data_IF_554643670008
#
_entry.id   IF_554643670008
#
_cell.length_a   1.000
_cell.length_b   1.000
_cell.length_c   1.000
_cell.angle_alpha   90.00
_cell.angle_beta   90.00
_cell.angle_gamma   90.00
#
_symmetry.space_group_name_H-M   'P 1'
#
loop_
_entity.id
_entity.type
_entity.pdbx_description
1 polymer ?
#
# COMPACT_ATOMS: atom_id res chain seq x y z
N UNK A 1 -4.08 4.13 6.39
CA UNK A 1 -2.69 3.49 6.15
C UNK A 1 -2.22 3.05 7.29
N UNK A 2 -1.95 4.23 8.05
CA UNK A 2 -1.49 3.51 9.50
C UNK A 2 -2.00 2.59 9.87
N UNK A 3 -3.49 2.16 10.11
CA UNK A 3 -4.02 0.66 10.44
C UNK A 3 -3.59 0.11 10.12
N UNK A 4 -3.12 -0.19 8.26
CA UNK A 4 -2.76 -1.43 8.07
C UNK A 4 -1.53 -1.69 8.56
N UNK A 5 -0.60 -0.85 8.87
CA UNK A 5 1.12 -1.15 9.55
C UNK A 5 0.91 -1.74 10.58
N UNK A 6 -0.03 -0.71 11.40
CA UNK A 6 -0.22 -1.55 13.14
C UNK A 6 -0.93 -3.01 12.84
N UNK A 7 -1.67 -3.05 11.38
CA UNK A 7 -1.96 -4.56 11.92
C UNK A 7 -0.99 -5.38 11.34
N UNK A 8 0.01 -5.07 10.32
CA UNK A 8 0.94 -5.61 9.78
C UNK A 8 2.20 -6.42 11.12
N UNK A 9 2.28 -5.38 11.85
CA UNK A 9 2.96 -4.89 12.79
C UNK A 9 2.65 -6.24 13.92
N UNK A 10 1.87 -6.72 14.35
CA UNK A 10 0.93 -6.93 15.02
C UNK A 10 0.94 -8.74 14.43
N UNK A 11 0.46 -8.87 13.44
CA UNK A 11 0.74 -10.07 12.73
C UNK A 11 1.65 -10.58 12.60
N UNK A 12 2.86 -9.64 11.92
CA UNK A 12 4.25 -10.11 12.19
C UNK A 12 5.15 -10.33 13.33
N UNK A 13 4.39 -9.59 14.42
CA UNK A 13 5.88 -9.09 15.82
C UNK A 13 6.64 -8.24 15.76
N UNK A 14 6.63 -7.41 14.60
CA UNK A 14 7.72 -6.52 14.39
C UNK A 14 7.52 -4.95 13.78
N UNK A 15 8.32 -4.27 14.91
CA UNK A 15 8.54 -2.93 14.86
C UNK A 15 8.67 -2.47 13.20
N UNK A 16 7.90 -1.96 12.58
CA UNK A 16 7.99 -1.86 11.08
C UNK A 16 8.46 -0.38 10.91
N UNK A 17 7.90 0.49 11.53
CA UNK A 17 8.26 1.88 11.54
C UNK A 17 9.76 2.43 10.94
N UNK A 18 10.55 1.87 11.19
CA UNK A 18 11.96 2.35 10.83
C UNK A 18 12.16 1.51 8.93
N UNK A 19 11.49 0.88 9.03
CA UNK A 19 11.53 -0.10 8.35
C UNK A 19 10.48 0.58 6.57
N UNK A 20 9.77 1.12 6.95
CA UNK A 20 8.80 1.83 6.14
C UNK A 20 9.41 3.11 5.97
N UNK A 21 10.02 3.83 7.09
CA UNK A 21 10.92 5.36 6.79
C UNK A 21 11.74 4.82 5.19
N UNK A 22 12.82 3.81 6.03
CA UNK A 22 13.71 3.76 4.89
C UNK A 22 13.47 3.11 3.45
N UNK A 23 12.08 1.92 3.92
CA UNK A 23 11.73 1.92 1.91
C UNK A 23 10.98 3.27 1.64
N UNK A 24 10.48 4.42 2.33
CA UNK A 24 9.77 5.32 1.51
C UNK A 24 11.06 6.13 1.54
N UNK A 25 12.26 6.14 1.93
CA UNK A 25 13.63 7.47 1.73
C UNK A 25 14.26 6.80 0.22
N UNK A 26 14.31 5.55 0.21
CA UNK A 26 14.96 4.95 -1.09
C UNK A 26 13.37 4.81 -1.97
N UNK A 27 12.37 4.85 -2.01
CA UNK A 27 11.95 4.88 -3.09
C UNK A 27 11.41 6.24 -3.44
N UNK A 28 11.22 7.17 -3.04
CA UNK A 28 11.44 8.35 -3.20
C UNK A 28 12.67 8.50 -4.13
N UNK A 29 13.51 8.52 -3.57
CA UNK A 29 15.19 8.32 -4.19
C UNK A 29 15.23 8.07 -5.84
N UNK A 30 14.63 6.53 -5.62
CA UNK A 30 14.46 6.46 -7.07
C UNK A 30 13.58 6.78 -7.52
N UNK A 31 12.51 7.35 -7.36
CA UNK A 31 11.45 8.11 -8.32
C UNK A 31 12.19 9.84 -8.37
N UNK A 32 12.48 10.22 -7.83
CA UNK A 32 13.37 11.51 -8.26
C UNK A 32 14.83 11.26 -9.00
N UNK A 33 15.30 10.20 -9.12
CA UNK A 33 16.10 10.05 -9.90
C UNK A 33 15.65 9.37 -11.46
N UNK A 34 14.32 8.99 -11.50
CA UNK A 34 13.28 9.25 -12.43
C UNK A 34 13.13 10.50 -13.53
N UNK A 35 13.30 11.82 -12.37
CA UNK A 35 12.35 13.42 -12.90
C UNK A 35 13.87 14.14 -13.54
N UNK A 36 13.36 14.92 -14.45
CA UNK A 36 14.09 15.47 -15.11
C UNK A 36 14.11 17.06 -13.92
N UNK A 37 13.39 17.41 -13.18
CA UNK A 37 13.22 18.82 -12.72
C UNK A 37 13.68 18.49 -11.03
N UNK A 38 14.63 17.27 -10.44
CA UNK A 38 14.88 17.66 -8.92
C UNK A 38 15.33 18.58 -7.92
N UNK A 39 15.11 18.73 -7.22
CA UNK A 39 15.33 19.17 -5.57
C UNK A 39 16.74 20.13 -5.49
N UNK A 40 17.20 21.25 -5.53
CA UNK A 40 18.05 21.78 -5.78
C UNK A 40 18.46 23.12 -4.69
N UNK A 41 19.37 23.09 -3.48
CA UNK A 41 19.64 23.48 -2.72
C UNK A 41 18.93 23.58 -1.80
N UNK A 42 18.92 24.35 -0.67
CA UNK A 42 18.27 24.56 1.05
C UNK A 42 17.42 25.45 1.12
N UNK A 43 16.29 25.67 -0.39
CA UNK A 43 15.37 26.92 -0.43
C UNK A 43 14.02 25.58 -0.97
N UNK A 44 12.75 25.20 0.20
CA UNK A 44 11.86 24.60 -0.28
C UNK A 44 10.79 25.37 -1.36
N UNK A 45 10.88 26.89 -1.19
CA UNK A 45 9.96 27.75 -2.16
C UNK A 45 10.72 27.93 -3.26
N UNK A 46 11.87 26.99 -3.68
CA UNK A 46 12.68 27.02 -4.79
C UNK A 46 12.10 25.74 -5.87
N UNK A 47 11.59 24.58 -4.67
CA UNK A 47 11.60 23.03 -5.09
C UNK A 47 9.44 23.43 -5.96
N UNK A 48 9.50 23.81 -6.82
CA UNK A 48 8.11 24.14 -7.72
C UNK A 48 7.41 22.78 -7.84
N UNK A 49 8.28 21.94 -8.43
CA UNK A 49 7.68 20.52 -9.10
C UNK A 49 7.32 19.93 -7.56
N UNK A 50 8.56 19.85 -6.76
CA UNK A 50 8.34 18.89 -5.63
C UNK A 50 7.10 19.25 -4.91
N UNK A 51 6.62 20.33 -4.78
CA UNK A 51 5.34 21.16 -3.50
C UNK A 51 4.63 20.81 -4.68
N UNK A 52 4.40 21.04 -5.85
CA UNK A 52 2.98 20.45 -6.71
C UNK A 52 2.76 18.78 -6.56
N UNK A 53 3.87 18.17 -7.15
CA UNK A 53 4.02 16.85 -6.73
C UNK A 53 3.59 16.29 -5.27
N UNK A 54 4.01 16.98 -4.20
CA UNK A 54 3.71 16.51 -2.85
C UNK A 54 1.92 16.72 -2.48
N UNK A 55 1.39 17.75 -3.22
CA UNK A 55 0.05 18.30 -3.60
C UNK A 55 -0.73 17.34 -4.11
N UNK A 56 -0.32 16.86 -5.30
CA UNK A 56 -1.13 15.91 -5.97
C UNK A 56 -1.20 14.10 -5.67
N UNK A 57 0.43 14.40 -4.86
CA UNK A 57 0.27 12.51 -4.09
C UNK A 57 -0.49 12.84 -2.84
N UNK A 58 -1.37 13.97 -2.69
CA UNK A 58 -2.21 14.15 -0.92
C UNK A 58 -1.35 14.19 -0.03
N UNK A 59 -0.05 14.18 -0.47
CA UNK A 59 1.02 14.31 0.82
C UNK A 59 1.38 16.17 1.52
N UNK A 60 0.99 16.02 2.41
CA UNK A 60 1.03 17.26 3.36
C UNK A 60 2.55 18.48 2.88
N UNK A 61 2.31 19.98 3.72
CA UNK A 61 2.97 21.16 3.21
C UNK A 61 4.38 21.03 4.09
N UNK A 62 5.56 21.67 3.49
CA UNK A 62 6.66 21.57 4.37
C UNK A 62 7.08 22.66 5.04
N UNK A 63 8.03 22.81 5.77
CA UNK A 63 8.15 23.89 6.47
C UNK A 63 9.75 23.97 7.19
N UNK A 64 10.51 24.72 6.87
CA UNK A 64 11.92 24.91 7.60
C UNK A 64 11.80 25.26 8.70
N UNK A 65 12.55 24.71 9.89
CA UNK A 65 12.33 25.47 11.01
C UNK A 65 13.82 26.01 11.90
N UNK A 66 14.19 24.74 11.38
CA UNK A 66 15.98 25.43 11.81
C UNK A 66 16.97 24.46 10.52
N UNK A 67 18.09 25.42 10.31
CA UNK A 67 19.12 24.84 9.22
C UNK A 67 20.14 25.27 9.42
N UNK A 68 20.74 24.99 11.11
CA UNK A 68 21.73 24.86 11.35
C UNK A 68 23.19 23.75 11.08
N UNK A 69 24.21 24.18 11.14
CA UNK A 69 25.21 23.15 10.60
C UNK A 69 25.49 21.86 11.30
N UNK A 70 24.83 21.65 12.69
CA UNK A 70 24.87 20.41 12.91
C UNK A 70 23.36 19.67 12.73
N UNK A 71 22.64 20.62 12.28
CA UNK A 71 21.23 19.57 12.27
C UNK A 71 19.77 20.80 11.37
N UNK A 72 19.06 20.13 10.35
CA UNK A 72 18.15 20.32 10.00
C UNK A 72 16.80 19.96 10.57
N UNK A 73 15.75 20.84 10.93
CA UNK A 73 14.80 20.41 11.16
C UNK A 73 13.18 21.11 9.95
N UNK A 74 12.61 20.11 9.41
CA UNK A 74 11.63 20.27 8.93
C UNK A 74 10.42 19.47 9.20
N UNK A 75 9.06 20.52 9.39
CA UNK A 75 7.93 20.29 9.92
C UNK A 75 7.05 19.78 8.72
N UNK A 76 6.50 18.66 8.40
CA UNK A 76 5.31 18.28 7.43
C UNK A 76 3.78 18.70 8.59
N UNK A 77 3.30 19.76 7.74
CA UNK A 77 1.78 19.84 8.20
C UNK A 77 0.85 18.68 7.40
N UNK A 78 0.02 17.99 8.25
CA UNK A 78 -1.14 17.27 8.05
C UNK A 78 -0.11 16.16 7.03
N UNK A 79 0.86 15.22 7.88
CA UNK A 79 1.56 14.19 7.64
C UNK A 79 0.32 13.22 7.22
N UNK A 80 0.70 12.02 6.37
CA UNK A 80 -0.17 10.80 6.53
C UNK A 80 0.42 10.18 7.17
N UNK A 81 1.80 9.51 7.30
CA UNK A 81 2.55 8.33 8.29
C UNK A 81 3.61 8.80 8.90
N UNK A 82 3.93 8.85 9.78
CA UNK A 82 5.26 9.77 10.20
C UNK A 82 6.43 9.18 10.08
N UNK A 83 6.86 7.54 9.64
CA UNK A 83 8.20 7.07 9.14
C UNK A 83 7.62 7.19 7.59
N UNK A 84 6.58 7.06 7.12
CA UNK A 84 6.62 7.47 5.76
C UNK A 84 6.98 8.77 4.87
N UNK A 85 6.42 9.67 5.41
CA UNK A 85 6.87 11.04 5.39
C UNK A 85 8.40 11.53 6.15
N UNK A 86 8.49 11.08 6.68
CA UNK A 86 10.34 11.44 7.25
C UNK A 86 10.90 10.44 6.40
N UNK A 87 11.05 9.40 5.54
CA UNK A 87 11.58 8.95 4.69
C UNK A 87 11.77 9.90 3.51
N UNK A 88 10.74 9.75 3.02
CA UNK A 88 10.50 11.53 1.65
C UNK A 88 10.72 12.66 2.09
N UNK A 89 10.97 13.00 2.95
CA UNK A 89 12.00 14.10 3.60
C UNK A 89 13.17 13.96 3.55
N UNK A 90 13.64 13.22 4.64
CA UNK A 90 14.69 12.72 4.26
C UNK A 90 15.67 12.53 3.14
N UNK A 91 14.67 11.89 2.33
CA UNK A 91 15.46 11.51 0.34
C UNK A 91 15.43 12.85 -0.25
N UNK A 92 14.34 13.44 -0.16
CA UNK A 92 13.92 14.75 -0.83
C UNK A 92 15.24 16.16 -0.25
N UNK A 93 15.56 16.00 1.11
CA UNK A 93 17.00 16.87 1.63
C UNK A 93 18.16 16.49 0.90
N UNK A 94 18.51 15.07 0.67
CA UNK A 94 19.58 14.65 0.19
C UNK A 94 19.89 14.91 -0.71
N UNK A 95 18.93 14.68 -1.85
CA UNK A 95 18.71 15.54 -3.42
C UNK A 95 18.81 16.45 -3.28
N UNK A 96 18.38 17.17 -2.65
CA UNK A 96 18.95 18.56 -2.40
C UNK A 96 19.75 19.33 -1.99
N UNK A 97 20.35 18.77 -1.27
CA UNK A 97 21.70 19.04 -0.76
C UNK A 97 22.80 17.88 -1.26
N UNK A 98 22.81 17.04 -2.16
CA UNK A 98 23.45 16.53 -2.50
C UNK A 98 24.74 15.53 -1.08
N UNK A 99 24.01 15.56 0.15
CA UNK A 99 24.72 14.94 1.24
C UNK A 99 23.53 14.27 2.04
N UNK A 100 24.30 12.96 2.36
CA UNK A 100 23.42 12.08 2.93
C UNK A 100 22.99 12.47 4.75
N UNK A 101 21.78 11.92 4.70
CA UNK A 101 21.57 12.18 6.34
C UNK A 101 20.90 11.49 6.96
N UNK A 102 21.41 10.78 8.43
CA UNK A 102 20.71 10.38 9.70
C UNK A 102 19.27 11.24 9.50
N UNK A 103 18.10 10.54 9.68
CA UNK A 103 17.39 11.36 10.03
C UNK A 103 16.10 10.22 11.27
N UNK A 104 15.51 11.47 12.18
CA UNK A 104 15.16 10.99 13.39
C UNK A 104 13.63 11.69 13.12
N UNK A 105 12.77 10.89 13.85
CA UNK A 105 11.07 11.94 13.82
C UNK A 105 10.43 11.58 14.42
N UNK A 106 9.69 12.97 14.85
CA UNK A 106 8.20 12.88 15.79
C UNK A 106 7.37 13.53 15.64
N UNK A 107 5.67 12.85 16.02
CA UNK A 107 4.67 12.95 15.49
C UNK A 107 4.41 13.65 16.97
N UNK A 108 3.49 15.04 16.30
CA UNK A 108 2.46 15.85 17.66
C UNK A 108 1.26 16.12 16.79
N UNK A 109 -0.07 15.61 17.15
CA UNK A 109 -0.95 15.49 16.38
C UNK A 109 -1.35 15.78 15.12
N UNK A 110 -1.47 16.76 14.22
CA UNK A 110 -1.16 17.05 12.43
C UNK A 110 -0.14 17.38 12.00
N UNK A 111 0.95 17.43 12.97
CA UNK A 111 2.41 17.94 12.77
C UNK A 111 3.34 16.54 12.71
N UNK A 112 4.60 16.62 11.94
CA UNK A 112 5.52 15.62 11.94
C UNK A 112 7.06 16.74 11.50
N UNK A 113 7.60 16.06 12.78
CA UNK A 113 8.75 16.89 12.98
C UNK A 113 10.01 15.94 12.75
N UNK A 114 10.72 16.20 11.00
CA UNK A 114 11.81 15.54 10.58
C UNK A 114 13.30 16.37 11.47
N UNK A 115 13.87 15.64 11.95
CA UNK A 115 15.37 15.80 12.21
C UNK A 115 16.01 15.20 11.48
N UNK A 116 17.01 16.38 10.73
CA UNK A 116 18.27 15.23 9.57
C UNK A 116 19.68 15.97 10.05
N UNK A 117 20.43 14.83 10.49
CA UNK A 117 22.14 15.40 10.72
C UNK A 117 22.52 15.01 9.53
N UNK A 118 23.68 15.91 9.08
CA UNK A 118 24.50 15.22 8.18
C UNK A 118 25.32 13.58 8.54
N UNK A 119 25.41 13.06 7.52
CA UNK A 119 26.06 11.34 7.42
C UNK A 119 27.22 11.08 6.45
N UNK A 120 28.01 10.62 7.23
CA UNK A 120 28.86 10.28 5.57
C UNK A 120 29.46 8.99 4.97
N UNK A 121 28.21 8.16 5.68
CA UNK A 121 27.97 6.73 5.04
C UNK A 121 27.45 6.62 3.09
N UNK A 122 28.32 6.39 2.61
CA UNK A 122 28.36 5.83 0.87
C UNK A 122 26.95 4.63 1.01
N UNK A 123 26.26 4.96 0.64
CA UNK A 123 25.22 4.41 -0.01
C UNK A 123 24.71 4.35 -1.31
N UNK A 124 24.78 2.87 -2.01
CA UNK A 124 24.64 3.14 -3.13
C UNK A 124 23.05 3.85 -3.88
N UNK A 125 22.82 4.57 -4.74
CA UNK A 125 21.28 4.39 -5.99
C UNK A 125 20.91 3.65 -5.89
N UNK A 126 19.53 3.67 -5.03
CA UNK A 126 18.55 2.21 -5.27
C UNK A 126 18.32 2.38 -6.75
N UNK A 127 18.01 0.89 -7.14
CA UNK A 127 17.67 0.28 -8.84
C UNK A 127 16.09 0.16 -8.28
N UNK A 128 15.46 -0.09 -9.56
CA UNK A 128 13.90 -0.41 -9.88
C UNK A 128 13.35 -1.80 -8.85
N UNK A 129 12.48 -1.47 -8.00
CA UNK A 129 11.91 -2.89 -7.74
C UNK A 129 11.04 -3.88 -8.62
N UNK A 130 11.90 -5.00 -8.54
CA UNK A 130 10.71 -6.03 -9.27
C UNK A 130 9.66 -6.73 -8.84
N UNK A 131 8.28 -7.18 -9.31
CA UNK A 131 7.46 -7.64 -8.72
C UNK A 131 7.63 -9.33 -8.70
N UNK A 132 7.23 -9.55 -7.50
CA UNK A 132 7.35 -11.39 -7.47
C UNK A 132 6.27 -11.93 -7.77
N UNK A 133 5.51 -11.29 -8.97
CA UNK A 133 4.43 -11.87 -9.69
C UNK A 133 4.38 -11.79 -11.21
N UNK A 134 3.51 -12.83 -11.64
CA UNK A 134 4.06 -12.57 -13.54
C UNK A 134 2.79 -11.83 -13.84
N UNK A 135 2.38 -10.83 -13.83
CA UNK A 135 1.58 -10.10 -14.69
C UNK A 135 1.84 -8.57 -15.44
N UNK A 136 1.02 -8.43 -16.35
CA UNK A 136 1.32 -7.32 -16.93
C UNK A 136 0.34 -5.72 -15.96
N UNK A 137 1.08 -5.01 -16.54
CA UNK A 137 0.12 -3.58 -15.70
C UNK A 137 -0.27 -3.25 -17.24
N UNK A 138 -1.72 -3.87 -17.07
CA UNK A 138 -2.58 -3.37 -18.38
C UNK A 138 -3.22 -2.34 -17.77
N UNK A 139 -3.05 -1.30 -18.76
CA UNK A 139 -4.39 0.03 -18.63
C UNK A 139 -6.01 -0.51 -19.10
N UNK A 140 -6.78 -0.11 -18.12
CA UNK A 140 -7.87 -0.36 -17.80
C UNK A 140 -8.95 0.52 -18.59
N UNK A 141 -9.74 0.65 -19.10
CA UNK A 141 -10.97 1.57 -19.78
C UNK A 141 -12.11 1.89 -18.45
N UNK A 142 -11.50 3.37 -18.09
CA UNK A 142 -12.74 3.90 -16.98
C UNK A 142 -14.10 3.31 -17.09
N UNK A 143 -13.97 3.34 -15.76
CA UNK A 143 -15.44 2.51 -15.08
C UNK A 143 -16.56 3.98 -15.17
N UNK A 144 -17.86 3.63 -16.02
CA UNK A 144 -18.76 4.84 -15.09
C UNK A 144 -19.39 4.24 -13.81
N UNK A 145 -19.00 3.71 -12.89
CA UNK A 145 -19.39 3.53 -11.51
C UNK A 145 -18.62 4.48 -10.87
N UNK A 146 -17.65 5.25 -11.36
CA UNK A 146 -16.61 6.82 -10.37
C UNK A 146 -16.82 7.92 -11.30
N UNK A 147 -17.46 9.01 -10.67
CA UNK A 147 -17.28 10.21 -10.53
C UNK A 147 -16.58 11.06 -10.61
N UNK A 148 -15.07 11.67 -11.51
CA UNK A 148 -13.78 12.59 -11.22
C UNK A 148 -14.54 13.39 -10.37
N UNK A 149 -16.00 13.87 -10.80
CA UNK A 149 -16.48 15.09 -10.07
C UNK A 149 -16.49 15.62 -8.54
N UNK A 150 -16.73 14.33 -7.65
CA UNK A 150 -16.25 13.45 -6.58
C UNK A 150 -15.51 14.30 -5.39
N UNK A 151 -14.16 13.96 -6.17
CA UNK A 151 -12.87 14.77 -6.22
C UNK A 151 -13.17 15.94 -5.47
N UNK A 152 -12.36 16.17 -3.96
CA UNK A 152 -12.53 17.78 -3.05
C UNK A 152 -11.11 18.04 -3.28
N UNK A 153 -10.29 19.37 -3.35
CA UNK A 153 -9.17 19.67 -3.02
C UNK A 153 -8.87 20.57 -1.54
N UNK A 154 -8.33 20.27 -0.73
CA UNK A 154 -8.55 20.47 0.63
C UNK A 154 -7.33 22.21 0.58
N UNK A 155 -8.23 22.89 1.34
CA UNK A 155 -7.83 24.21 1.21
C UNK A 155 -5.68 24.24 1.75
N UNK A 156 -5.30 23.32 2.66
CA UNK A 156 -3.63 23.04 2.30
C UNK A 156 -3.15 22.14 2.02
N UNK A 157 -3.58 21.41 0.77
CA UNK A 157 -3.22 20.07 0.31
C UNK A 157 -3.74 19.01 0.28
N UNK A 158 -3.57 18.15 -0.79
CA UNK A 158 -4.40 17.10 -0.76
C UNK A 158 -5.42 17.28 -1.24
N UNK A 159 -6.16 15.73 -1.42
CA UNK A 159 -7.57 15.16 -2.06
C UNK A 159 -8.41 14.50 -0.79
N UNK A 160 -9.23 14.14 -1.16
CA UNK A 160 -10.26 13.67 -0.90
C UNK A 160 -11.42 13.29 -1.60
N UNK A 161 -11.51 11.78 -1.36
CA UNK A 161 -13.36 11.05 -1.64
C UNK A 161 -13.97 10.54 -0.59
N UNK A 162 -15.35 11.04 -0.83
CA UNK A 162 -15.96 11.04 -0.24
C UNK A 162 -15.86 11.04 1.35
N UNK A 163 -15.52 12.19 1.80
CA UNK A 163 -15.06 12.65 3.18
C UNK A 163 -13.73 12.18 3.69
N UNK A 164 -13.07 11.11 3.33
CA UNK A 164 -12.14 10.46 3.37
C UNK A 164 -10.47 11.35 2.54
N UNK A 165 -10.08 12.16 3.46
CA UNK A 165 -8.15 12.11 2.93
C UNK A 165 -7.59 11.03 2.07
N UNK A 166 -7.33 11.11 0.92
CA UNK A 166 -6.56 10.23 0.00
C UNK A 166 -5.27 10.61 -0.19
N UNK A 167 -4.10 9.46 -0.49
CA UNK A 167 -2.97 9.44 -0.46
C UNK A 167 -2.43 8.94 -1.55
N UNK A 168 -1.54 8.96 -2.51
CA UNK A 168 -1.05 8.21 -3.68
C UNK A 168 0.37 8.17 -3.17
N UNK A 169 0.86 6.27 -3.37
CA UNK A 169 1.72 5.86 -3.39
C UNK A 169 2.69 5.02 -4.03
N UNK A 170 3.74 4.90 -4.76
CA UNK A 170 4.28 3.68 -5.65
C UNK A 170 4.45 2.59 -5.18
N UNK A 171 4.14 1.43 -5.84
CA UNK A 171 4.23 0.32 -5.28
C UNK A 171 5.39 -0.44 -5.45
N UNK A 172 6.68 0.45 -5.45
CA UNK A 172 8.14 0.15 -5.00
C UNK A 172 8.27 0.14 -4.20
N UNK A 173 7.45 1.22 -3.03
CA UNK A 173 7.48 1.33 -1.74
C UNK A 173 6.94 0.29 -0.77
N UNK A 174 6.13 -0.10 -1.76
CA UNK A 174 5.37 -1.41 -1.12
C UNK A 174 6.47 -2.61 -0.80
N UNK A 175 6.88 -2.99 -2.28
CA UNK A 175 7.90 -3.92 -2.69
C UNK A 175 9.43 -3.88 -1.79
N UNK A 176 9.65 -2.32 -1.53
CA UNK A 176 11.06 -2.10 -0.92
C UNK A 176 10.44 -2.61 0.63
N UNK A 177 9.36 -1.96 1.35
CA UNK A 177 9.22 -2.69 2.68
C UNK A 177 8.83 -4.32 2.72
N UNK A 178 8.15 -4.76 1.69
CA UNK A 178 8.36 -6.15 1.83
C UNK A 178 9.81 -6.85 2.02
N UNK A 179 10.77 -6.18 1.13
CA UNK A 179 12.28 -6.49 1.31
C UNK A 179 13.07 -6.16 2.65
N UNK A 180 12.67 -5.12 3.31
CA UNK A 180 13.11 -4.33 4.36
C UNK A 180 13.08 -5.60 5.46
N UNK A 181 11.47 -6.38 5.34
CA UNK A 181 10.69 -6.74 6.80
C UNK A 181 11.06 -8.58 6.76
N UNK A 182 11.36 -9.58 5.58
CA UNK A 182 11.38 -10.16 5.28
C UNK A 182 12.35 -10.94 6.31
N UNK A 183 13.14 -10.46 6.30
CA UNK A 183 14.87 -11.10 7.24
C UNK A 183 14.22 -11.48 8.86
N UNK A 184 13.74 -10.75 9.49
CA UNK A 184 13.18 -10.76 10.40
C UNK A 184 12.00 -11.60 10.76
N UNK A 185 10.94 -11.62 9.75
CA UNK A 185 9.91 -12.66 9.55
C UNK A 185 10.02 -14.04 10.45
N UNK A 186 9.75 -14.42 11.35
CA UNK A 186 10.01 -15.95 12.08
C UNK A 186 8.70 -16.76 11.93
N UNK A 187 7.53 -16.07 12.90
CA UNK A 187 5.63 -16.72 12.54
C UNK A 187 5.04 -15.38 12.60
N UNK A 188 3.78 -15.95 12.15
CA UNK A 188 2.77 -14.93 12.46
C UNK A 188 2.27 -15.04 13.35
N UNK A 189 1.42 -14.54 14.22
CA UNK A 189 0.22 -14.36 14.98
C UNK A 189 -1.15 -13.60 15.02
N UNK A 190 -1.83 -14.29 15.13
CA UNK A 190 -3.55 -13.55 15.19
C UNK A 190 -3.77 -13.36 13.80
N UNK A 191 -3.12 -14.46 13.39
CA UNK A 191 -3.26 -14.79 11.72
C UNK A 191 -3.75 -15.84 11.22
N UNK A 192 -4.98 -15.69 9.99
CA UNK A 192 -5.84 -16.92 9.62
C UNK A 192 -4.96 -17.52 8.52
N UNK A 193 -3.39 -18.17 8.96
CA UNK A 193 -2.56 -18.41 7.98
C UNK A 193 -3.48 -19.77 6.85
N UNK A 194 -3.92 -20.48 7.46
CA UNK A 194 -4.67 -21.49 6.52
C UNK A 194 -5.62 -21.07 5.13
N UNK A 195 -6.28 -19.99 5.75
CA UNK A 195 -6.77 -19.19 4.62
C UNK A 195 -6.28 -18.61 3.56
N UNK A 196 -5.02 -18.60 3.33
CA UNK A 196 -4.48 -17.99 2.32
C UNK A 196 -3.53 -19.10 1.85
N UNK A 197 -3.21 -19.62 0.47
CA UNK A 197 -2.42 -19.73 -0.58
C UNK A 197 -2.04 -19.09 -1.84
N UNK A 198 -0.65 -19.34 -1.60
CA UNK A 198 0.21 -18.41 -2.64
C UNK A 198 1.15 -18.91 -3.55
N UNK A 199 0.68 -19.14 -5.05
CA UNK A 199 1.66 -20.27 -5.99
C UNK A 199 2.91 -19.63 -5.84
N UNK A 200 2.88 -18.45 -6.16
CA UNK A 200 4.51 -17.33 -6.99
C UNK A 200 5.00 -16.96 -5.58
N UNK A 201 5.05 -17.22 -4.58
CA UNK A 201 5.55 -17.02 -3.23
C UNK A 201 5.78 -18.35 -2.26
N UNK A 202 6.75 -18.43 -1.58
CA UNK A 202 6.70 -19.24 -0.69
C UNK A 202 7.70 -18.54 0.87
N UNK A 203 7.64 -19.64 1.97
CA UNK A 203 8.52 -18.94 2.78
C UNK A 203 8.63 -17.99 3.49
N UNK A 204 9.28 -17.28 3.64
CA UNK A 204 8.94 -15.33 4.80
C UNK A 204 8.08 -14.50 4.21
N UNK A 205 8.11 -14.48 2.82
CA UNK A 205 7.61 -13.94 1.78
C UNK A 205 5.80 -13.96 1.70
N UNK A 206 5.97 -15.51 1.57
CA UNK A 206 4.45 -16.01 1.95
C UNK A 206 3.50 -15.46 2.97
N UNK A 207 4.49 -15.56 4.28
CA UNK A 207 3.84 -15.08 5.69
C UNK A 207 3.78 -13.78 5.39
N UNK A 208 4.49 -12.60 4.88
CA UNK A 208 4.56 -11.58 5.13
C UNK A 208 2.99 -11.21 4.08
N UNK A 209 3.24 -11.80 2.81
CA UNK A 209 1.96 -11.88 1.80
C UNK A 209 0.45 -12.20 2.34
N UNK A 210 0.84 -13.26 3.11
CA UNK A 210 -0.64 -13.49 4.53
C UNK A 210 -0.85 -12.61 5.67
N UNK A 211 0.18 -11.98 6.31
CA UNK A 211 -0.14 -11.06 7.03
C UNK A 211 -1.13 -9.70 6.77
N UNK A 212 -0.12 -9.23 5.35
CA UNK A 212 -0.77 -8.37 4.60
C UNK A 212 -2.43 -8.25 4.39
N UNK A 213 -2.59 -9.74 3.73
CA UNK A 213 -3.44 -9.92 3.28
C UNK A 213 -4.68 -9.94 4.50
N UNK A 214 -4.63 -10.93 5.14
CA UNK A 214 -5.27 -11.22 6.53
C UNK A 214 -5.69 -9.70 7.40
N UNK A 215 -4.60 -8.47 7.15
CA UNK A 215 -4.85 -7.01 7.24
C UNK A 215 -5.68 -6.35 7.18
N UNK A 216 -5.55 -6.31 5.47
CA UNK A 216 -6.61 -5.82 4.55
C UNK A 216 -8.23 -6.46 4.43
N UNK A 217 -7.79 -7.82 4.54
CA UNK A 217 -9.39 -8.39 4.83
C UNK A 217 -9.63 -7.84 6.17
N UNK A 218 -9.21 -7.72 7.32
CA UNK A 218 -9.66 -7.14 8.78
C UNK A 218 -10.18 -6.10 8.52
N UNK A 219 -9.48 -4.84 7.98
CA UNK A 219 -9.69 -3.60 7.83
C UNK A 219 -11.07 -3.62 6.84
N UNK A 220 -11.41 -4.26 6.13
CA UNK A 220 -12.31 -4.58 5.00
C UNK A 220 -13.58 -4.80 5.92
N UNK A 221 -13.42 -6.04 6.46
CA UNK A 221 -14.37 -6.45 7.93
C UNK A 221 -14.65 -5.44 8.70
N UNK A 222 -13.85 -4.43 9.34
CA UNK A 222 -13.96 -3.66 9.90
C UNK A 222 -14.72 -2.16 9.70
N UNK A 223 -14.56 -2.15 8.35
CA UNK A 223 -15.42 -0.76 7.16
C UNK A 223 -17.06 -1.15 7.60
N UNK A 224 -18.13 -0.05 6.99
CA UNK A 224 -18.98 -0.43 7.08
C UNK A 224 -19.53 -0.99 5.83
N UNK A 225 -18.58 -0.45 4.74
CA UNK A 225 -18.46 -0.77 3.35
C UNK A 225 -19.61 -1.92 3.13
N UNK A 226 -20.45 -1.89 2.07
CA UNK A 226 -21.91 -2.73 1.49
C UNK A 226 -21.36 -3.52 0.39
N UNK A 227 -21.52 -4.89 0.35
CA UNK A 227 -21.29 -5.54 -1.12
C UNK A 227 -22.37 -6.70 -1.27
N UNK A 228 -23.29 -6.03 -2.20
CA UNK A 228 -24.05 -6.43 -2.95
C UNK A 228 -23.45 -7.57 -4.00
N UNK A 229 -23.90 -8.98 -4.10
CA UNK A 229 -23.95 -9.77 -5.26
C UNK A 229 -25.34 -10.08 -5.36
N UNK A 230 -25.61 -10.82 -6.88
CA UNK A 230 -26.35 -11.46 -7.02
C UNK A 230 -26.26 -12.24 -7.97
N UNK A 231 -25.29 -11.87 -9.01
CA UNK A 231 -24.59 -13.23 -9.85
C UNK A 231 -23.77 -12.80 -10.34
N UNK A 232 -22.32 -13.63 -11.18
CA UNK A 232 -21.16 -13.76 -11.18
C UNK A 232 -20.31 -12.22 -11.97
N UNK A 233 -21.32 -11.54 -12.53
CA UNK A 233 -20.90 -10.23 -13.28
C UNK A 233 -20.79 -8.87 -12.55
N UNK A 234 -21.62 -9.04 -10.99
CA UNK A 234 -21.25 -8.07 -10.32
C UNK A 234 -20.02 -7.83 -9.59
N UNK A 235 -19.59 -9.01 -9.25
CA UNK A 235 -17.93 -9.31 -8.79
C UNK A 235 -16.71 -7.75 -9.66
N UNK A 236 -17.40 -8.31 -10.51
CA UNK A 236 -16.31 -7.02 -11.54
C UNK A 236 -16.88 -5.18 -11.27
N UNK A 237 -17.97 -4.91 -10.91
CA UNK A 237 -18.47 -3.89 -10.07
C UNK A 237 -18.45 -3.86 -8.80
N UNK A 238 -18.27 -4.95 -7.83
CA UNK A 238 -17.78 -4.71 -6.73
C UNK A 238 -16.46 -4.79 -6.27
N UNK A 239 -15.62 -5.24 -7.26
CA UNK A 239 -14.06 -5.05 -7.24
C UNK A 239 -14.26 -3.58 -7.99
N UNK A 240 -14.64 -3.14 -8.77
CA UNK A 240 -14.07 -1.31 -9.37
C UNK A 240 -14.48 -0.38 -7.81
N UNK A 241 -15.25 -0.82 -6.85
CA UNK A 241 -15.71 0.10 -5.79
C UNK A 241 -15.06 0.03 -5.26
N UNK A 242 -14.20 -1.55 -4.94
CA UNK A 242 -13.46 -1.74 -3.97
C UNK A 242 -12.04 -1.51 -3.53
N UNK A 243 -11.52 -1.87 -5.34
CA UNK A 243 -10.50 -1.72 -5.50
C UNK A 243 -9.99 -0.64 -6.52
N UNK A 244 -10.03 -1.16 -7.44
CA UNK A 244 -10.12 0.43 -8.82
C UNK A 244 -10.00 1.58 -8.34
N UNK A 245 -10.81 2.19 -7.22
CA UNK A 245 -11.10 3.43 -6.73
C UNK A 245 -9.57 4.14 -5.65
N UNK A 246 -9.09 2.86 -5.55
CA UNK A 246 -7.40 2.85 -5.09
C UNK A 246 -6.24 2.76 -5.76
N UNK A 247 -6.86 2.62 -7.45
CA UNK A 247 -5.63 1.49 -7.89
C UNK A 247 -5.25 0.51 -7.57
N UNK A 248 -6.10 -0.54 -7.08
CA UNK A 248 -5.50 -1.70 -6.52
C UNK A 248 -6.01 -2.88 -7.67
N UNK A 249 -6.20 -2.34 -9.08
CA UNK A 249 -6.94 -3.39 -10.03
C UNK A 249 -8.46 -3.63 -9.99
N UNK A 250 -8.90 -4.09 -10.42
CA UNK A 250 -10.43 -4.75 -10.72
C UNK A 250 -10.28 -6.66 -11.58
N UNK A 251 -11.39 -7.12 -10.94
CA UNK A 251 -12.11 -8.33 -11.02
C UNK A 251 -12.57 -8.34 -13.08
N UNK A 252 -11.76 -9.56 -13.21
CA UNK A 252 -12.50 -9.51 -14.88
C UNK A 252 -12.63 -11.05 -14.79
N UNK A 253 -13.43 -11.37 -16.24
CA UNK A 253 -14.59 -12.82 -16.10
C UNK A 253 -14.56 -13.16 -14.92
N UNK A 254 -15.22 -13.15 -13.78
CA UNK A 254 -16.18 -13.48 -12.94
C UNK A 254 -16.76 -15.12 -13.05
N UNK A 255 -16.25 -15.93 -12.76
CA UNK A 255 -17.09 -16.96 -12.62
C UNK A 255 -17.48 -17.67 -11.17
N UNK A 256 -18.54 -18.13 -11.12
CA UNK A 256 -18.83 -18.80 -9.85
C UNK A 256 -19.46 -20.36 -10.13
N UNK A 257 -19.12 -21.05 -9.34
CA UNK A 257 -18.98 -22.51 -9.21
C UNK A 257 -20.79 -22.24 -8.27
N UNK A 258 -21.93 -22.77 -9.10
CA UNK A 258 -23.24 -22.90 -8.40
C UNK A 258 -23.52 -23.77 -7.08
N UNK A 259 -22.69 -24.77 -7.05
CA UNK A 259 -23.01 -25.65 -5.93
C UNK A 259 -22.20 -25.48 -4.77
N UNK A 260 -21.05 -24.21 -4.34
CA UNK A 260 -20.61 -23.95 -3.74
C UNK A 260 -19.94 -22.26 -3.15
N UNK A 261 -20.45 -21.89 -4.22
CA UNK A 261 -20.50 -20.07 -4.13
C UNK A 261 -19.09 -19.79 -4.65
N UNK A 262 -18.11 -20.61 -4.63
CA UNK A 262 -16.49 -20.44 -5.28
C UNK A 262 -16.84 -19.51 -6.37
N UNK A 263 -15.80 -18.18 -6.44
CA UNK A 263 -15.08 -17.66 -7.16
C UNK A 263 -14.18 -17.90 -7.70
N UNK A 264 -13.97 -17.79 -9.35
CA UNK A 264 -12.90 -17.29 -9.88
C UNK A 264 -12.71 -16.49 -10.95
N UNK A 265 -11.77 -16.09 -10.94
CA UNK A 265 -11.45 -14.23 -11.68
C UNK A 265 -9.93 -14.14 -12.00
N UNK A 266 -9.88 -13.11 -13.27
CA UNK A 266 -8.63 -12.44 -13.26
C UNK A 266 -8.73 -11.11 -12.48
N UNK A 267 -7.34 -11.10 -12.25
CA UNK A 267 -7.03 -9.52 -11.57
C UNK A 267 -6.31 -8.38 -12.46
N UNK A 268 -7.05 -7.89 -13.47
CA UNK A 268 -6.47 -6.68 -14.19
C UNK A 268 -5.76 -5.75 -13.44
N UNK A 269 -4.74 -5.08 -13.70
CA UNK A 269 -3.90 -4.19 -13.22
C UNK A 269 -3.68 -4.60 -11.50
N UNK A 270 -3.21 -5.50 -11.11
CA UNK A 270 -3.07 -5.67 -9.86
C UNK A 270 -1.41 -4.96 -9.16
N UNK A 271 -2.14 -4.30 -8.27
CA UNK A 271 -1.10 -3.27 -7.58
C UNK A 271 -0.10 -4.09 -6.89
N UNK A 272 -1.01 -5.26 -5.60
CA UNK A 272 -0.20 -6.21 -5.52
C UNK A 272 -1.25 -7.36 -4.72
N UNK A 273 -1.37 -8.70 -5.10
CA UNK A 273 -1.93 -10.02 -4.97
C UNK A 273 -2.12 -10.18 -3.48
N UNK A 274 -1.36 -9.86 -2.49
CA UNK A 274 -1.64 -9.33 -0.91
C UNK A 274 -2.60 -8.85 -0.67
N UNK A 275 -2.82 -7.57 -1.21
CA UNK A 275 -3.20 -6.35 -0.62
C UNK A 275 -4.58 -6.65 -1.30
N UNK A 276 -4.82 -6.95 -2.91
CA UNK A 276 -6.09 -6.57 -3.35
C UNK A 276 -6.54 -8.53 -3.34
N UNK A 277 -6.19 -9.15 -2.91
CA UNK A 277 -6.64 -10.43 -2.21
C UNK A 277 -7.06 -10.37 -1.08
N UNK A 278 -6.63 -9.93 0.15
CA UNK A 278 -7.29 -9.68 1.33
C UNK A 278 -8.30 -8.62 1.02
N UNK A 279 -8.55 -8.02 0.45
CA UNK A 279 -10.01 -6.79 0.31
C UNK A 279 -10.87 -7.58 0.02
N UNK A 280 -10.76 -8.35 -1.44
CA UNK A 280 -11.80 -9.39 -2.37
C UNK A 280 -12.19 -10.78 -1.66
N UNK A 281 -10.94 -11.02 -0.70
CA UNK A 281 -11.64 -12.21 0.57
C UNK A 281 -13.13 -11.64 1.31
N UNK A 282 -12.50 -9.83 2.33
CA UNK A 282 -13.39 -9.51 3.09
C UNK A 282 -14.86 -9.50 2.11
N UNK A 283 -14.65 -8.74 0.96
CA UNK A 283 -15.65 -9.30 0.36
C UNK A 283 -16.35 -9.84 0.02
N UNK A 284 -16.14 -11.56 -0.22
CA UNK A 284 -16.45 -12.19 -0.59
C UNK A 284 -17.10 -12.76 0.43
N UNK A 285 -16.45 -12.55 2.06
CA UNK A 285 -16.88 -13.21 3.24
C UNK A 285 -18.49 -12.52 3.71
N UNK A 286 -18.19 -11.20 3.48
CA UNK A 286 -19.33 -9.80 3.17
C UNK A 286 -20.87 -10.21 2.80
N UNK A 287 -20.40 -10.77 1.44
CA UNK A 287 -21.65 -11.10 0.62
C UNK A 287 -22.07 -12.44 0.92
N UNK A 288 -21.42 -13.82 1.57
CA UNK A 288 -21.98 -14.71 1.90
C UNK A 288 -22.24 -14.87 3.28
N UNK A 289 -21.79 -14.11 4.04
CA UNK A 289 -21.94 -14.45 5.63
C UNK A 289 -20.87 -15.67 6.08
N UNK A 290 -20.01 -16.64 5.00
CA UNK A 290 -19.31 -17.23 5.35
C UNK A 290 -17.88 -16.92 5.10
N UNK A 291 -16.91 -17.50 6.23
CA UNK A 291 -15.48 -17.74 6.16
C UNK A 291 -14.97 -18.06 5.06
N UNK A 292 -13.91 -17.39 4.21
CA UNK A 292 -13.86 -17.72 3.42
C UNK A 292 -11.82 -18.64 3.24
N UNK A 293 -11.50 -18.89 2.15
CA UNK A 293 -10.08 -19.02 2.13
C UNK A 293 -9.53 -18.68 0.22
N UNK A 294 -8.50 -17.84 0.13
CA UNK A 294 -8.31 -17.52 -1.04
C UNK A 294 -7.12 -17.89 -1.69
N UNK A 295 -6.65 -18.59 -3.07
CA UNK A 295 -5.97 -19.04 -3.12
C UNK A 295 -5.19 -18.38 -4.77
N UNK A 296 -4.04 -17.40 -5.08
CA UNK A 296 -4.18 -16.50 -5.78
C UNK A 296 -2.47 -17.01 -6.06
N UNK A 297 -2.88 -17.01 -7.85
CA UNK A 297 -1.45 -17.09 -8.39
C UNK A 297 -1.11 -16.05 -9.51
N UNK A 298 -0.30 -16.36 -10.71
CA UNK A 298 -0.12 -15.41 -11.55
C UNK A 298 0.29 -16.60 -12.98
N UNK A 299 -0.79 -16.48 -14.36
CA UNK A 299 -0.95 -17.51 -15.25
C UNK A 299 -1.55 -16.78 -16.51
N UNK A 300 -0.49 -16.71 -17.08
CA UNK A 300 -0.40 -15.92 -18.79
C UNK A 300 -0.64 -14.62 -18.72
N UNK A 301 0.71 -14.45 -17.81
CA UNK A 301 0.47 -13.07 -17.49
C UNK A 301 -0.17 -11.79 -16.94
N UNK A 302 -1.56 -12.59 -16.29
CA UNK A 302 -2.21 -11.81 -15.31
C UNK A 302 -2.59 -12.90 -14.29
N UNK A 303 -2.73 -11.36 -13.13
CA UNK A 303 -2.84 -12.57 -11.62
C UNK A 303 -4.21 -13.24 -11.85
N UNK A 304 -4.17 -14.40 -11.30
CA UNK A 304 -5.53 -15.09 -10.91
C UNK A 304 -5.69 -15.11 -9.29
N UNK A 305 -7.57 -15.27 -9.32
CA UNK A 305 -8.12 -15.45 -7.96
C UNK A 305 -9.10 -16.27 -7.39
N UNK A 306 -8.72 -17.59 -6.76
CA UNK A 306 -10.13 -18.11 -6.40
C UNK A 306 -10.42 -17.98 -5.18
N UNK A 307 -11.48 -17.74 -4.39
CA UNK A 307 -12.23 -17.72 -3.08
C UNK A 307 -13.04 -18.97 -3.14
N UNK A 308 -12.99 -19.17 -2.06
CA UNK A 308 -13.97 -20.72 -1.88
C UNK A 308 -14.30 -20.87 -0.28
N UNK A 309 -15.39 -20.87 0.42
CA UNK A 309 -15.74 -21.24 1.88
C UNK A 309 -15.00 -21.90 2.19
N UNK A 310 -14.25 -21.81 3.57
CA UNK A 310 -13.51 -22.44 4.46
C UNK A 310 -14.28 -23.95 4.40
N UNK A 311 -13.81 -25.05 4.44
CA UNK A 311 -14.43 -26.08 4.25
C UNK A 311 -14.73 -26.55 5.91
N UNK A 312 -16.10 -26.47 6.64
CA UNK A 312 -16.46 -26.64 7.70
C UNK A 312 -16.12 -28.30 7.43
N UNK A 313 -15.14 -28.69 8.51
CA UNK A 313 -15.04 -30.38 8.82
C UNK A 313 -16.69 -30.93 8.97
N UNK A 314 -17.47 -31.63 8.64
CA UNK A 314 -18.15 -31.76 8.38
C UNK A 314 -17.94 -33.56 9.08
N UNK A 315 -18.08 -33.95 10.66
CA UNK A 315 -18.09 -35.06 11.12
C UNK A 315 -19.01 -35.92 10.72
N UNK A 316 -18.39 -36.70 9.86
CA UNK A 316 -19.24 -37.83 9.50
C UNK A 316 -19.38 -38.97 10.61
N UNK A 317 -20.38 -38.62 11.22
CA UNK A 317 -20.97 -39.53 12.00
C UNK A 317 -22.14 -40.61 11.65
N UNK A 318 -21.35 -41.63 11.21
CA UNK A 318 -22.05 -42.51 11.20
C UNK A 318 -21.80 -43.97 12.30
#
# INVERSE_FOLDING_TARGET
>A
MNSLFSNIEMKTSLSLGRKIAHASSESEEFLMALQEDSPRGKNPRKWKYFSEGRLCRGLGEIEIIDDSPEKTIILVNRFCSGPLDAGIIASTWEMATGKRHKFRWSESKDVLMVELTEDEVDIPSPQEMKKNWNATDETTENSSIFHWDDIRELESGGWEIDGERKIMIHRDLILRFEEFTLAQIVSLRDSREEDYMWKDVVGKRAMWWTAVADSCRQLFSDSEKHVMISEAKDWTNSSIRNLSLQGLGRLSNPRLNSENGELNSDIIGCFHPAISGGILLGCWERSTGVKGRIKISSEGGVVTVNIAPKRTSVAISR
#
